data_IF_052101936426
#
_entry.id   IF_052101936426
#
_cell.length_a   1.000
_cell.length_b   1.000
_cell.length_c   1.000
_cell.angle_alpha   90.00
_cell.angle_beta   90.00
_cell.angle_gamma   90.00
#
_symmetry.space_group_name_H-M   'P 1'
#
loop_
_entity.id
_entity.type
_entity.pdbx_description
1 polymer ?
#
# COMPACT_ATOMS: atom_id res chain seq x y z
N UNK A 1 -3.02 -4.66 10.84
CA UNK A 1 -1.91 -4.02 11.30
C UNK A 1 -1.12 -2.92 11.13
N UNK A 2 -1.00 -2.47 11.64
CA UNK A 2 -0.26 -1.06 11.70
C UNK A 2 1.82 -1.70 11.54
N UNK A 3 2.32 -0.69 10.22
CA UNK A 3 3.83 -1.36 10.30
C UNK A 3 4.40 -0.08 10.70
N UNK A 4 4.38 1.32 11.34
CA UNK A 4 4.75 1.87 11.15
C UNK A 4 5.65 1.91 12.61
N UNK A 5 7.28 2.01 12.20
CA UNK A 5 8.03 2.01 13.54
C UNK A 5 8.46 0.01 13.45
N UNK A 6 7.47 -0.55 12.50
CA UNK A 6 8.17 -1.99 12.64
C UNK A 6 9.34 -2.26 11.88
N UNK A 7 9.99 -3.47 12.22
CA UNK A 7 11.50 -4.15 11.16
C UNK A 7 10.75 -5.34 10.33
N UNK A 8 11.31 -5.09 9.27
CA UNK A 8 10.97 -6.41 8.27
C UNK A 8 12.14 -7.09 7.79
N UNK A 9 11.93 -7.73 6.73
CA UNK A 9 13.37 -8.39 6.11
C UNK A 9 12.89 -8.06 4.55
N UNK A 10 14.28 -8.25 3.57
CA UNK A 10 13.95 -8.43 2.28
C UNK A 10 14.30 -9.89 1.82
N UNK A 11 14.16 -10.46 0.92
CA UNK A 11 14.27 -11.77 0.47
C UNK A 11 14.02 -12.18 -1.14
N UNK A 12 14.95 -13.09 -1.22
CA UNK A 12 14.98 -13.55 -2.97
C UNK A 12 15.40 -14.99 -2.72
N UNK A 13 15.60 -15.57 -4.18
CA UNK A 13 16.22 -17.04 -4.00
C UNK A 13 17.21 -17.38 -3.40
N UNK A 14 18.12 -15.89 -3.61
CA UNK A 14 19.36 -15.96 -2.96
C UNK A 14 20.04 -16.51 -1.10
N UNK A 15 18.17 -16.24 -1.18
CA UNK A 15 18.41 -16.79 0.73
C UNK A 15 18.21 -18.09 0.71
N UNK A 16 17.79 -18.55 -0.24
CA UNK A 16 17.17 -20.07 -0.47
C UNK A 16 15.79 -20.06 -0.05
N UNK A 17 15.31 -21.63 0.86
CA UNK A 17 14.06 -22.04 1.12
C UNK A 17 13.97 -21.26 2.98
N UNK A 18 13.59 -20.06 2.70
CA UNK A 18 13.34 -19.59 4.16
C UNK A 18 11.96 -20.19 5.17
N UNK A 19 12.17 -19.95 5.79
CA UNK A 19 10.92 -20.40 7.15
C UNK A 19 10.60 -18.74 7.61
N UNK A 20 9.16 -18.30 7.35
CA UNK A 20 8.28 -17.23 7.46
C UNK A 20 8.17 -16.93 9.20
N UNK A 21 7.40 -18.53 9.19
CA UNK A 21 7.83 -18.38 11.16
C UNK A 21 8.57 -17.78 11.79
N UNK A 22 10.11 -18.72 11.58
CA UNK A 22 11.20 -18.31 11.96
C UNK A 22 11.36 -16.70 12.16
N UNK A 23 11.06 -15.76 10.75
CA UNK A 23 11.31 -14.45 10.85
C UNK A 23 10.31 -13.73 11.68
N UNK A 24 8.68 -14.07 11.58
CA UNK A 24 7.92 -13.61 12.59
C UNK A 24 8.63 -13.19 14.12
N UNK A 25 8.69 -15.07 14.25
CA UNK A 25 9.20 -15.76 16.01
C UNK A 25 10.47 -14.29 16.06
N UNK A 26 11.57 -14.29 15.35
CA UNK A 26 12.88 -13.22 15.48
C UNK A 26 12.06 -11.37 15.60
N UNK A 27 10.84 -11.14 15.73
CA UNK A 27 10.28 -10.13 15.68
C UNK A 27 10.46 -9.20 14.66
N UNK A 28 10.44 -10.10 13.30
CA UNK A 28 10.03 -9.02 11.98
C UNK A 28 8.20 -9.15 11.74
N UNK A 29 8.00 -8.04 11.15
CA UNK A 29 6.54 -7.65 11.27
C UNK A 29 6.72 -7.75 9.80
N UNK A 30 6.85 -7.81 8.91
CA UNK A 30 6.71 -7.66 7.45
C UNK A 30 7.84 -8.36 6.93
N UNK A 31 7.76 -8.78 5.06
CA UNK A 31 8.69 -9.20 4.40
C UNK A 31 8.84 -8.40 3.19
N UNK A 32 9.72 -8.27 2.22
CA UNK A 32 9.97 -7.53 0.94
C UNK A 32 10.09 -8.56 0.09
N UNK A 33 9.40 -9.61 -0.88
CA UNK A 33 10.03 -10.31 -1.80
C UNK A 33 10.35 -10.23 -3.21
N UNK A 34 11.68 -10.43 -3.74
CA UNK A 34 12.03 -10.42 -5.03
C UNK A 34 10.85 -10.90 -5.40
N UNK A 35 10.22 -10.52 -6.71
CA UNK A 35 9.24 -11.42 -7.89
C UNK A 35 10.31 -11.97 -8.96
N UNK A 36 11.14 -11.24 -8.97
CA UNK A 36 11.77 -11.71 -10.06
C UNK A 36 13.48 -10.18 -10.46
N UNK A 37 13.52 -10.28 -11.51
CA UNK A 37 14.54 -9.37 -12.28
C UNK A 37 14.36 -9.27 -13.73
N UNK A 38 15.31 -7.77 -14.04
CA UNK A 38 14.70 -7.66 -15.73
C UNK A 38 13.67 -8.08 -16.27
N UNK A 39 13.85 -8.30 -18.03
CA UNK A 39 12.49 -8.44 -18.32
C UNK A 39 11.41 -9.27 -18.36
N UNK A 40 10.28 -9.30 -18.60
CA UNK A 40 9.20 -10.03 -18.58
C UNK A 40 9.31 -11.39 -19.39
N UNK A 41 10.68 -12.04 -18.82
CA UNK A 41 10.93 -13.52 -19.25
C UNK A 41 10.58 -14.39 -17.99
N UNK A 42 10.14 -15.79 -18.56
CA UNK A 42 9.38 -16.62 -17.46
C UNK A 42 11.24 -16.80 -16.48
N UNK A 43 11.74 -17.14 -17.05
CA UNK A 43 13.04 -17.47 -16.73
C UNK A 43 14.09 -16.22 -15.56
N UNK A 44 13.05 -14.86 -15.59
CA UNK A 44 13.57 -14.09 -14.54
C UNK A 44 12.85 -14.11 -13.48
N UNK A 45 11.67 -14.75 -13.40
CA UNK A 45 10.77 -14.93 -12.55
C UNK A 45 12.17 -15.81 -11.32
N UNK A 46 11.70 -14.74 -10.04
CA UNK A 46 12.39 -15.38 -8.74
C UNK A 46 11.93 -16.76 -8.09
N UNK A 47 12.68 -18.05 -8.36
CA UNK A 47 12.16 -19.42 -8.28
C UNK A 47 11.46 -19.78 -6.85
N UNK A 48 11.91 -18.57 -5.88
CA UNK A 48 11.26 -18.86 -4.77
C UNK A 48 9.68 -17.55 -4.37
N UNK A 49 9.76 -16.58 -5.38
CA UNK A 49 8.53 -16.13 -5.05
C UNK A 49 7.74 -16.17 -4.76
N UNK A 50 6.99 -17.52 -5.66
CA UNK A 50 5.37 -17.87 -5.51
C UNK A 50 5.50 -18.97 -3.80
N UNK A 51 6.63 -19.61 -3.92
CA UNK A 51 6.87 -20.24 -2.52
C UNK A 51 6.84 -19.18 -1.04
N UNK A 52 7.64 -18.05 -1.19
CA UNK A 52 7.65 -17.40 -0.14
C UNK A 52 6.37 -16.55 -0.25
N UNK A 53 5.65 -15.91 -1.34
CA UNK A 53 4.16 -15.31 -1.16
C UNK A 53 3.36 -16.87 -0.65
N UNK A 54 2.75 -17.67 -0.87
CA UNK A 54 2.58 -18.61 -0.43
C UNK A 54 2.84 -18.75 1.56
N UNK A 55 3.66 -18.51 1.85
CA UNK A 55 4.25 -18.76 3.51
C UNK A 55 4.03 -17.64 4.48
N UNK A 56 4.05 -16.62 3.31
CA UNK A 56 3.92 -15.04 4.22
C UNK A 56 2.30 -15.03 4.42
N UNK A 57 1.69 -15.53 3.22
CA UNK A 57 0.13 -15.13 3.48
C UNK A 57 -1.01 -16.68 4.63
N UNK A 58 0.30 -17.90 4.47
CA UNK A 58 -0.04 -18.68 5.76
C UNK A 58 0.09 -18.00 6.99
N UNK A 59 1.55 -17.68 7.25
CA UNK A 59 1.80 -16.79 8.59
C UNK A 59 0.82 -15.41 8.90
N UNK A 60 0.32 -15.10 7.85
CA UNK A 60 -0.55 -13.88 8.48
C UNK A 60 0.75 -13.22 8.15
N UNK A 61 1.92 -12.84 7.79
CA UNK A 61 2.57 -12.15 7.80
C UNK A 61 2.37 -10.65 6.40
N UNK A 62 2.44 -9.54 6.87
CA UNK A 62 2.21 -8.50 5.80
C UNK A 62 3.69 -8.46 4.72
N UNK A 63 3.02 -8.54 3.29
CA UNK A 63 4.19 -8.68 2.22
C UNK A 63 4.14 -7.68 1.32
N UNK A 64 5.45 -7.51 0.64
CA UNK A 64 5.39 -6.56 -0.61
C UNK A 64 6.14 -7.23 -1.31
N UNK A 65 6.40 -6.49 -2.61
CA UNK A 65 7.28 -7.30 -3.58
C UNK A 65 8.15 -6.45 -4.16
N UNK A 66 9.56 -6.97 -4.32
CA UNK A 66 10.37 -5.46 -5.22
C UNK A 66 10.82 -6.75 -6.99
N UNK A 67 11.22 -5.93 -7.91
CA UNK A 67 11.90 -6.40 -8.90
C UNK A 67 13.29 -5.73 -9.17
N UNK A 68 14.27 -6.61 -9.10
CA UNK A 68 15.51 -6.31 -9.24
C UNK A 68 15.66 -5.59 -10.88
N UNK A 69 15.98 -4.44 -11.00
CA UNK A 69 16.32 -3.77 -12.42
C UNK A 69 17.82 -3.87 -13.18
N UNK A 70 17.13 -4.32 -14.80
CA UNK A 70 18.09 -4.40 -15.67
C UNK A 70 18.19 -3.52 -16.73
N UNK A 71 16.71 -2.72 -16.61
CA UNK A 71 16.47 -1.48 -17.94
C UNK A 71 17.83 -0.50 -17.76
N UNK A 72 18.24 -0.43 -19.21
CA UNK A 72 18.88 0.67 -19.98
C UNK A 72 18.58 1.79 -20.32
N UNK A 73 17.04 1.44 -20.61
CA UNK A 73 16.33 2.45 -21.23
C UNK A 73 14.63 1.87 -20.84
N UNK A 74 13.55 3.40 -21.50
CA UNK A 74 12.65 2.95 -21.22
C UNK A 74 11.32 1.76 -21.81
N UNK A 75 12.16 1.19 -22.83
CA UNK A 75 11.13 0.00 -22.82
C UNK A 75 11.40 -1.37 -22.46
N UNK A 76 12.77 -1.35 -21.66
CA UNK A 76 13.45 -2.31 -20.63
C UNK A 76 12.06 -1.94 -19.69
N UNK A 77 12.18 -0.93 -19.42
CA UNK A 77 11.35 -0.62 -17.89
C UNK A 77 9.73 -1.03 -17.74
N UNK A 78 9.05 -0.85 -19.13
CA UNK A 78 8.36 -1.08 -20.02
C UNK A 78 7.75 -2.66 -19.70
N UNK A 79 8.97 -3.44 -20.03
CA UNK A 79 9.16 -4.72 -20.19
C UNK A 79 8.82 -5.47 -18.42
N UNK A 80 9.78 -4.79 -17.77
CA UNK A 80 9.89 -5.02 -16.07
C UNK A 80 8.47 -4.82 -15.84
N UNK A 81 8.18 -3.52 -15.82
CA UNK A 81 6.37 -3.54 -15.46
C UNK A 81 5.92 -4.75 -15.59
N UNK A 82 5.49 -5.09 -16.52
CA UNK A 82 5.10 -5.71 -17.20
C UNK A 82 4.95 -7.24 -16.65
N UNK A 83 6.34 -7.49 -16.35
CA UNK A 83 7.05 -9.03 -15.34
C UNK A 83 6.19 -8.52 -14.26
N UNK A 84 6.28 -7.77 -13.35
CA UNK A 84 5.79 -7.51 -11.91
C UNK A 84 4.37 -7.64 -12.39
N UNK A 85 3.69 -7.06 -13.03
CA UNK A 85 2.20 -7.24 -13.23
C UNK A 85 2.06 -8.32 -13.33
N UNK A 86 2.35 -8.98 -14.09
CA UNK A 86 2.07 -10.56 -14.59
C UNK A 86 2.45 -11.66 -13.38
N UNK A 87 3.31 -11.38 -12.33
CA UNK A 87 3.58 -12.46 -11.24
C UNK A 87 2.57 -12.14 -10.12
N UNK A 88 2.22 -10.77 -10.08
CA UNK A 88 1.31 -10.03 -9.17
C UNK A 88 -0.22 -9.90 -9.30
N UNK A 89 -0.86 -10.72 -10.53
CA UNK A 89 -1.69 -11.44 -10.76
C UNK A 89 -2.40 -11.94 -9.76
N UNK A 90 -4.14 -11.78 -8.99
CA UNK A 90 -4.96 -12.68 -8.31
C UNK A 90 -3.93 -12.31 -6.85
N UNK A 91 -3.30 -11.97 -6.87
CA UNK A 91 -1.97 -11.79 -5.53
C UNK A 91 -2.64 -9.95 -4.76
N UNK A 92 -2.72 -9.95 -3.22
CA UNK A 92 -3.18 -9.14 -2.68
C UNK A 92 -1.82 -8.23 -1.80
N UNK A 93 -0.75 -8.16 -2.27
CA UNK A 93 0.25 -7.40 -1.24
C UNK A 93 -0.26 -6.35 -0.68
N UNK A 94 0.28 -6.21 1.04
CA UNK A 94 -0.26 -5.48 1.44
C UNK A 94 1.09 -4.54 2.16
N UNK A 95 2.02 -4.52 1.35
CA UNK A 95 3.26 -3.30 1.43
C UNK A 95 3.52 -3.02 -0.42
N UNK A 96 4.61 -1.67 -0.47
CA UNK A 96 4.09 -1.73 -1.93
C UNK A 96 4.80 -2.50 -3.10
N UNK A 97 4.92 -2.35 -3.68
CA UNK A 97 5.43 -2.63 -4.93
C UNK A 97 7.02 -2.44 -5.34
N UNK A 98 7.82 -2.35 -5.34
CA UNK A 98 9.36 -1.39 -5.41
C UNK A 98 9.87 -2.06 -6.65
N UNK A 99 10.42 -1.00 -7.27
CA UNK A 99 11.38 -0.66 -8.35
C UNK A 99 12.75 -0.68 -8.03
N UNK A 100 14.04 -1.79 -7.54
CA UNK A 100 14.91 -1.92 -7.37
C UNK A 100 16.08 -1.21 -8.23
N UNK A 101 16.47 -0.10 -8.37
CA UNK A 101 17.08 0.91 -8.96
C UNK A 101 18.32 0.94 -8.69
N UNK A 102 19.16 0.12 -8.67
CA UNK A 102 20.73 -0.07 -8.26
C UNK A 102 21.60 -0.81 -9.62
N UNK A 103 23.35 -0.90 -9.49
CA UNK A 103 23.37 -1.55 -10.30
C UNK A 103 25.45 -1.89 -9.64
N UNK A 104 24.81 -2.81 -9.16
CA UNK A 104 25.67 -3.93 -7.79
C UNK A 104 26.31 -4.43 -8.56
N UNK A 105 26.28 -5.34 -9.81
CA UNK A 105 26.93 -6.29 -10.80
C UNK A 105 27.52 -5.34 -11.73
N UNK A 106 27.10 -3.98 -11.99
CA UNK A 106 27.76 -3.73 -12.85
C UNK A 106 26.73 -3.69 -14.19
N UNK A 107 25.97 -4.21 -13.94
CA UNK A 107 25.38 -4.92 -15.76
C UNK A 107 25.01 -3.37 -16.50
N UNK A 108 24.38 -1.95 -15.93
CA UNK A 108 23.82 -1.09 -16.66
C UNK A 108 24.83 0.02 -16.74
N UNK A 109 26.43 -0.33 -16.44
CA UNK A 109 27.24 0.60 -16.52
C UNK A 109 27.85 -0.25 -17.81
N UNK A 110 28.20 -1.80 -18.14
CA UNK A 110 28.18 -2.37 -19.20
C UNK A 110 27.45 -2.24 -20.59
N UNK A 111 26.52 -2.34 -20.34
CA UNK A 111 25.09 -2.22 -21.24
C UNK A 111 24.30 -0.44 -21.56
N UNK A 112 24.84 -0.11 -21.55
CA UNK A 112 24.25 1.22 -22.33
C UNK A 112 25.09 2.80 -21.32
N UNK A 113 25.28 2.39 -19.82
CA UNK A 113 25.22 3.43 -19.31
C UNK A 113 24.61 4.55 -18.71
N UNK A 114 23.34 4.42 -18.76
CA UNK A 114 22.10 5.31 -18.70
C UNK A 114 22.73 6.38 -18.02
N UNK A 115 22.68 7.98 -18.82
CA UNK A 115 22.62 9.07 -17.74
C UNK A 115 21.56 9.12 -16.63
N UNK A 116 21.95 9.95 -15.53
CA UNK A 116 21.09 10.62 -14.86
C UNK A 116 19.80 10.99 -15.27
N UNK A 117 19.29 11.60 -16.56
CA UNK A 117 18.16 12.00 -16.90
C UNK A 117 17.30 10.48 -17.47
N UNK A 118 18.18 9.76 -18.17
CA UNK A 118 17.72 8.26 -18.48
C UNK A 118 17.61 7.51 -17.80
N UNK A 119 18.34 7.32 -16.36
CA UNK A 119 17.43 6.60 -15.05
C UNK A 119 16.55 7.12 -14.92
N UNK A 120 16.10 8.33 -14.64
CA UNK A 120 15.12 8.75 -14.15
C UNK A 120 13.65 8.58 -14.86
N UNK A 121 14.18 8.82 -16.29
CA UNK A 121 12.93 8.07 -17.17
C UNK A 121 12.15 6.76 -16.84
N UNK A 122 13.61 5.79 -16.97
CA UNK A 122 13.45 4.73 -16.46
C UNK A 122 12.68 4.54 -15.45
N UNK A 123 13.03 5.11 -13.98
CA UNK A 123 12.46 5.10 -13.15
C UNK A 123 10.77 5.54 -12.89
N UNK A 124 10.42 6.40 -13.48
CA UNK A 124 8.93 6.90 -13.48
C UNK A 124 8.41 6.12 -14.66
N UNK A 125 8.89 5.64 -15.58
CA UNK A 125 8.04 5.01 -16.98
C UNK A 125 7.72 3.29 -16.01
N UNK A 126 8.53 2.86 -15.23
CA UNK A 126 8.06 1.63 -14.66
C UNK A 126 6.99 2.00 -13.11
N UNK A 127 7.19 2.78 -12.49
CA UNK A 127 6.39 3.57 -11.88
C UNK A 127 5.10 3.61 -11.93
N UNK A 128 5.20 4.87 -12.97
CA UNK A 128 4.17 4.94 -13.79
C UNK A 128 3.14 3.93 -14.34
N UNK A 129 3.38 2.80 -15.05
CA UNK A 129 2.77 1.19 -15.51
C UNK A 129 2.33 0.92 -13.89
N UNK A 130 3.34 0.79 -12.98
CA UNK A 130 2.68 -0.04 -11.66
C UNK A 130 1.32 0.80 -11.38
N UNK A 131 1.79 2.06 -11.27
CA UNK A 131 0.41 2.43 -10.63
C UNK A 131 -1.01 2.93 -11.61
N UNK A 132 -0.74 2.59 -12.43
CA UNK A 132 -1.94 2.71 -14.29
C UNK A 132 -2.43 0.81 -13.94
N UNK A 133 -1.33 0.18 -13.45
CA UNK A 133 -1.90 -0.93 -13.26
C UNK A 133 -3.04 -1.53 -11.57
N UNK A 134 -3.00 -0.51 -10.94
CA UNK A 134 -3.95 -0.51 -9.81
C UNK A 134 -2.67 -0.69 -8.56
N UNK A 135 -1.23 -1.20 -8.91
CA UNK A 135 -0.56 -1.12 -7.63
C UNK A 135 0.02 -0.10 -7.14
N UNK A 136 0.31 -0.14 -5.76
CA UNK A 136 1.00 1.35 -5.35
C UNK A 136 2.50 1.08 -5.74
N UNK A 137 3.12 1.70 -6.18
CA UNK A 137 4.75 1.98 -6.45
C UNK A 137 5.63 2.56 -5.23
N UNK A 138 6.77 1.89 -5.15
CA UNK A 138 7.95 2.66 -4.35
C UNK A 138 9.10 2.33 -5.32
N UNK A 139 9.81 3.32 -5.07
CA UNK A 139 11.21 3.39 -5.21
C UNK A 139 12.45 2.79 -4.58
N UNK A 140 12.70 2.06 -4.64
CA UNK A 140 14.19 1.39 -4.37
C UNK A 140 15.43 1.56 -4.80
N UNK A 141 16.33 2.59 -3.80
CA UNK A 141 17.81 2.74 -4.39
C UNK A 141 18.64 3.23 -3.52
N UNK A 142 20.20 2.37 -2.94
CA UNK A 142 20.77 3.19 -2.54
C UNK A 142 21.23 4.83 -2.37
N UNK A 143 21.45 5.36 -0.85
CA UNK A 143 21.46 6.57 -0.81
C UNK A 143 22.17 7.19 -1.88
N UNK A 144 23.76 6.73 -1.89
CA UNK A 144 24.25 7.63 -3.21
C UNK A 144 23.36 7.67 -4.28
N UNK A 145 22.56 6.96 -4.89
CA UNK A 145 21.69 7.59 -5.95
C UNK A 145 20.95 8.24 -5.90
N UNK A 146 20.03 7.84 -4.96
CA UNK A 146 18.57 9.22 -4.05
C UNK A 146 19.71 10.63 -4.30
N UNK A 147 20.40 10.85 -3.57
CA UNK A 147 21.27 12.11 -3.39
C UNK A 147 22.20 12.44 -4.92
N UNK A 148 22.19 11.52 -5.80
CA UNK A 148 23.24 11.66 -6.93
C UNK A 148 22.40 11.57 -8.19
N UNK A 149 22.44 10.52 -8.69
CA UNK A 149 22.00 9.90 -10.17
C UNK A 149 20.38 10.38 -10.61
N UNK A 150 19.70 9.56 -9.28
CA UNK A 150 17.88 9.56 -9.17
C UNK A 150 17.24 10.98 -8.21
N UNK A 151 18.49 12.41 -7.64
CA UNK A 151 18.08 13.31 -7.05
C UNK A 151 17.70 14.48 -7.92
N UNK A 152 15.79 13.67 -8.66
CA UNK A 152 15.37 14.69 -9.26
C UNK A 152 13.79 14.86 -8.64
N UNK A 153 13.11 15.73 -8.23
CA UNK A 153 11.62 16.18 -7.27
C UNK A 153 10.54 15.79 -8.95
N UNK A 154 10.99 15.49 -9.58
CA UNK A 154 9.72 15.18 -10.56
C UNK A 154 9.49 13.41 -10.28
N UNK A 155 10.56 12.92 -9.85
CA UNK A 155 11.08 11.82 -9.32
C UNK A 155 10.35 11.36 -7.33
N UNK A 156 11.27 12.16 -6.82
CA UNK A 156 11.19 11.74 -5.52
C UNK A 156 10.05 12.24 -4.85
N UNK A 157 9.31 13.40 -5.33
CA UNK A 157 8.37 13.83 -5.02
C UNK A 157 6.82 12.98 -4.98
N UNK A 158 7.08 12.50 -6.08
CA UNK A 158 5.59 11.26 -6.75
C UNK A 158 5.33 10.57 -6.27
N UNK A 159 6.83 9.61 -5.76
CA UNK A 159 7.00 8.46 -5.32
C UNK A 159 7.42 8.06 -4.04
N UNK A 160 6.91 7.05 -2.94
CA UNK A 160 7.66 6.68 -2.11
C UNK A 160 8.98 6.04 -2.42
N UNK A 161 9.85 6.35 -1.09
CA UNK A 161 11.23 5.73 -1.34
C UNK A 161 11.50 4.76 -0.09
N UNK A 162 12.23 3.85 -1.06
CA UNK A 162 13.27 2.88 0.18
C UNK A 162 13.95 3.18 0.14
N UNK A 163 14.98 3.32 1.33
CA UNK A 163 16.47 3.81 1.27
C UNK A 163 17.29 2.66 1.40
N UNK A 164 17.86 2.35 0.98
CA UNK A 164 19.46 1.44 1.29
C UNK A 164 20.43 2.10 1.56
N UNK A 165 20.81 2.27 2.97
CA UNK A 165 21.93 2.48 3.65
C UNK A 165 22.12 1.65 5.07
N UNK A 166 23.22 0.65 4.69
CA UNK A 166 23.80 -0.20 6.00
C UNK A 166 24.30 0.82 6.81
N UNK A 167 23.50 1.37 7.93
CA UNK A 167 24.11 2.16 9.13
C UNK A 167 23.23 2.42 10.34
N UNK A 168 23.81 3.35 11.15
CA UNK A 168 22.89 3.05 12.59
C UNK A 168 21.73 3.90 12.19
N UNK A 169 21.93 4.84 11.77
CA UNK A 169 20.99 5.96 11.38
C UNK A 169 20.63 6.27 9.79
N UNK A 170 19.30 6.37 9.52
CA UNK A 170 19.44 6.78 7.67
C UNK A 170 19.53 8.26 7.75
N UNK A 171 20.58 8.40 7.02
CA UNK A 171 21.12 9.94 6.76
C UNK A 171 20.44 10.88 5.56
N UNK A 172 19.18 9.68 4.56
CA UNK A 172 18.66 10.65 3.92
C UNK A 172 17.29 11.35 3.86
N UNK A 173 17.57 12.63 3.71
CA UNK A 173 17.17 13.76 4.09
C UNK A 173 15.67 14.36 3.43
N UNK A 174 15.44 13.34 2.17
CA UNK A 174 14.27 13.59 1.39
C UNK A 174 13.25 12.91 1.94
N UNK A 175 11.98 13.10 1.82
CA UNK A 175 10.64 11.83 1.91
C UNK A 175 11.08 9.95 2.02
N UNK A 176 10.93 9.29 2.96
CA UNK A 176 10.89 8.15 2.73
C UNK A 176 9.96 7.07 3.90
N UNK A 177 9.53 6.23 2.93
CA UNK A 177 8.65 5.32 3.97
C UNK A 177 9.23 4.23 4.00
N UNK A 178 10.31 3.28 3.63
CA UNK A 178 10.81 2.22 4.24
C UNK A 178 12.61 2.45 4.22
N UNK A 179 13.22 1.73 5.05
CA UNK A 179 14.88 1.79 4.96
C UNK A 179 15.82 0.36 5.21
N UNK A 180 16.21 0.23 4.01
CA UNK A 180 17.27 -0.98 4.64
C UNK A 180 18.01 -0.42 5.35
N UNK A 181 18.61 -1.24 6.23
CA UNK A 181 19.49 -0.31 7.33
C UNK A 181 21.18 -2.01 7.66
N UNK A 182 20.71 -2.89 6.95
CA UNK A 182 21.92 -3.93 7.33
C UNK A 182 21.58 -4.89 6.04
N UNK A 183 22.90 -5.05 5.54
CA UNK A 183 22.67 -6.04 4.49
C UNK A 183 23.56 -6.95 4.71
N UNK A 184 24.95 -7.16 4.16
CA UNK A 184 26.25 -7.81 4.42
C UNK A 184 27.18 -7.12 5.30
N UNK A 185 26.70 -5.90 5.92
CA UNK A 185 26.70 -5.16 6.66
C UNK A 185 25.84 -4.72 7.99
N UNK A 186 25.68 -4.72 8.90
CA UNK A 186 24.90 -4.05 10.15
C UNK A 186 25.61 -3.59 11.31
N UNK A 187 25.14 -2.31 11.32
CA UNK A 187 25.64 -1.77 12.79
C UNK A 187 24.47 -1.61 13.67
N UNK A 188 23.09 -2.00 13.89
CA UNK A 188 22.10 -2.08 14.99
C UNK A 188 22.18 -3.40 15.38
N UNK A 189 22.01 -4.66 14.86
CA UNK A 189 22.25 -5.87 14.75
C UNK A 189 22.84 -7.20 14.05
N UNK A 190 22.24 -8.62 14.47
CA UNK A 190 23.11 -9.25 13.72
C UNK A 190 22.16 -9.60 12.13
N UNK A 191 22.60 -9.66 11.46
CA UNK A 191 22.05 -9.72 9.95
C UNK A 191 21.55 -11.07 10.16
N UNK A 192 21.72 -12.44 10.70
CA UNK A 192 21.71 -13.66 10.57
C UNK A 192 20.39 -13.53 11.73
N UNK A 193 19.23 -14.59 11.39
CA UNK A 193 18.28 -14.93 11.87
C UNK A 193 18.08 -16.37 12.22
N UNK A 194 18.71 -17.35 13.52
CA UNK A 194 18.41 -18.25 13.33
C UNK A 194 17.38 -19.61 13.07
N UNK A 195 18.18 -20.46 11.99
CA UNK A 195 17.10 -21.49 11.43
C UNK A 195 16.75 -20.40 9.87
N UNK A 196 17.09 -19.20 9.89
CA UNK A 196 16.57 -18.87 8.62
C UNK A 196 17.96 -19.01 7.39
N UNK A 197 19.16 -17.92 8.33
CA UNK A 197 20.53 -17.16 7.64
C UNK A 197 20.47 -16.14 7.45
N UNK A 198 20.99 -15.49 6.95
CA UNK A 198 21.74 -14.14 6.57
C UNK A 198 20.45 -13.76 5.35
N UNK A 199 19.78 -12.43 6.31
CA UNK A 199 18.44 -11.91 5.41
C UNK A 199 19.57 -10.18 5.60
N UNK A 200 18.48 -9.11 4.37
CA UNK A 200 18.59 -7.83 5.27
C UNK A 200 17.53 -7.14 5.59
N UNK A 201 17.92 -6.22 6.33
CA UNK A 201 17.04 -5.73 7.14
C UNK A 201 16.70 -4.33 7.21
N UNK A 202 15.18 -4.16 7.33
CA UNK A 202 14.41 -3.00 6.68
C UNK A 202 13.81 -2.39 7.96
N UNK A 203 13.21 -1.36 7.98
CA UNK A 203 12.29 -0.46 8.78
C UNK A 203 11.26 -0.16 7.69
N UNK A 204 10.01 0.00 8.52
CA UNK A 204 8.65 1.17 7.79
C UNK A 204 8.31 1.87 8.90
N UNK A 205 8.46 3.07 7.74
CA UNK A 205 7.29 4.38 8.40
C UNK A 205 6.83 4.56 8.54
N UNK A 206 5.68 4.11 7.55
CA UNK A 206 4.24 4.27 7.29
C UNK A 206 3.73 3.03 7.51
N UNK A 207 2.11 3.41 7.50
CA UNK A 207 1.18 1.94 7.47
C UNK A 207 0.70 2.26 6.09
N UNK A 208 1.30 0.67 5.57
CA UNK A 208 1.14 0.74 4.45
C UNK A 208 -0.18 -0.37 4.20
N UNK A 209 -0.11 -1.04 4.94
CA UNK A 209 -1.11 -1.95 4.43
C UNK A 209 -2.79 -1.26 4.96
N UNK A 210 -2.66 -0.22 5.76
CA UNK A 210 -4.00 1.05 6.05
C UNK A 210 -3.81 1.77 4.39
N UNK A 211 -2.89 2.07 3.95
CA UNK A 211 -3.13 2.86 2.73
C UNK A 211 -3.11 2.01 1.44
N UNK A 212 -2.62 0.91 1.31
CA UNK A 212 -2.87 0.22 0.49
C UNK A 212 -4.81 -0.08 0.83
N UNK A 213 -4.91 -0.66 1.66
CA UNK A 213 -6.32 -1.47 1.58
C UNK A 213 -7.34 -0.07 1.31
N UNK A 214 -7.11 0.69 1.92
CA UNK A 214 -7.78 2.26 2.17
C UNK A 214 -8.12 2.81 0.37
N UNK A 215 -6.63 2.70 -0.16
CA UNK A 215 -6.57 3.20 -1.25
C UNK A 215 -7.48 2.15 -2.91
N UNK A 216 -7.61 0.99 -2.32
CA UNK A 216 -7.86 0.02 -3.07
C UNK A 216 -6.70 -0.47 -3.89
N UNK A 217 -5.51 0.32 -3.51
CA UNK A 217 -3.99 -1.18 -4.20
C UNK A 217 -4.17 -2.62 -4.12
N UNK A 218 -3.63 -2.57 -5.24
CA UNK A 218 -2.91 -4.24 -4.96
C UNK A 218 -3.76 -5.18 -5.08
N UNK A 219 -5.10 -4.86 -5.84
CA UNK A 219 -6.02 -5.72 -6.29
C UNK A 219 -7.16 -6.10 -4.59
N UNK A 220 -6.73 -5.17 -3.67
CA UNK A 220 -7.59 -4.70 -2.94
C UNK A 220 -8.47 -3.86 -3.30
N UNK A 221 -9.62 -4.09 -3.05
CA UNK A 221 -11.10 -3.28 -2.87
C UNK A 221 -10.75 -1.91 -1.70
N UNK A 222 -11.44 -0.58 -2.62
CA UNK A 222 -10.91 0.64 -1.80
C UNK A 222 -11.84 0.15 -0.31
N UNK A 223 -11.71 -0.09 0.84
CA UNK A 223 -12.57 -0.20 1.95
C UNK A 223 -13.17 1.32 1.62
N UNK A 224 -14.40 0.91 2.34
CA UNK A 224 -15.75 2.27 2.22
C UNK A 224 -15.58 3.18 3.31
N UNK A 225 -15.08 4.17 3.44
CA UNK A 225 -14.68 5.08 4.38
C UNK A 225 -15.72 5.12 5.25
N UNK A 226 -15.35 5.34 6.73
CA UNK A 226 -16.38 5.10 7.69
C UNK A 226 -16.84 6.71 7.96
N UNK A 227 -18.44 7.53 7.66
CA UNK A 227 -18.07 8.48 7.85
C UNK A 227 -18.37 9.39 9.01
N UNK A 228 -18.77 8.36 10.00
CA UNK A 228 -19.20 8.63 11.50
C UNK A 228 -18.71 7.28 12.24
N UNK A 229 -18.26 7.32 13.07
CA UNK A 229 -18.06 6.23 14.14
C UNK A 229 -18.74 6.45 15.18
N UNK A 230 -19.56 7.50 15.21
CA UNK A 230 -20.60 7.56 16.71
C UNK A 230 -21.50 8.67 16.12
N UNK A 231 -22.43 8.31 16.86
CA UNK A 231 -23.57 8.89 16.43
C UNK A 231 -24.41 8.62 16.92
N UNK A 232 -26.33 8.99 16.41
CA UNK A 232 -27.17 8.50 16.41
C UNK A 232 -27.12 6.64 16.13
N UNK A 233 -27.69 6.11 16.37
CA UNK A 233 -27.98 4.60 16.23
C UNK A 233 -28.62 3.47 16.72
N UNK A 234 -28.91 2.00 15.59
CA UNK A 234 -30.53 1.75 16.07
C UNK A 234 -30.79 1.53 17.88
N UNK A 235 -30.99 1.70 18.12
CA UNK A 235 -31.74 1.48 19.78
C UNK A 235 -32.02 2.69 20.52
N UNK A 236 -31.35 4.01 19.95
CA UNK A 236 -31.73 5.32 20.39
C UNK A 236 -32.83 5.52 20.64
N UNK A 237 -33.11 6.19 21.57
CA UNK A 237 -34.37 6.97 21.71
C UNK A 237 -34.74 8.55 22.19
N UNK A 238 -34.45 9.27 21.30
CA UNK A 238 -34.07 10.65 21.66
C UNK A 238 -34.72 11.82 20.62
N UNK A 239 -34.52 13.00 21.41
CA UNK A 239 -34.99 13.82 20.36
C UNK A 239 -34.40 14.68 18.93
N UNK A 240 -33.09 13.94 19.23
CA UNK A 240 -32.14 14.07 18.33
C UNK A 240 -32.57 13.24 16.91
N UNK A 241 -33.04 12.11 17.34
CA UNK A 241 -33.69 10.94 16.38
C UNK A 241 -34.53 11.81 15.17
N UNK A 242 -35.44 12.24 16.56
CA UNK A 242 -36.47 12.52 16.14
C UNK A 242 -36.06 13.84 14.34
N UNK A 243 -35.47 14.24 14.68
CA UNK A 243 -34.77 15.54 14.05
C UNK A 243 -34.56 14.69 13.03
N UNK A 244 -33.56 13.55 13.04
CA UNK A 244 -33.12 12.87 12.32
C UNK A 244 -33.79 12.33 10.40
N UNK A 245 -34.75 12.14 11.38
CA UNK A 245 -35.92 11.16 10.66
C UNK A 245 -36.64 11.97 9.99
N UNK A 246 -37.12 13.51 10.22
CA UNK A 246 -37.82 14.95 9.27
C UNK A 246 -36.61 14.51 8.32
N UNK A 247 -35.43 14.89 8.70
CA UNK A 247 -34.39 15.22 7.71
C UNK A 247 -34.72 14.23 6.40
N UNK A 248 -34.60 12.67 7.01
CA UNK A 248 -34.79 11.66 5.82
C UNK A 248 -35.82 11.51 5.47
N UNK A 249 -36.94 12.01 6.09
CA UNK A 249 -38.45 11.87 5.35
C UNK A 249 -38.46 13.14 3.83
N UNK A 250 -37.52 14.21 4.55
CA UNK A 250 -37.04 15.22 2.85
C UNK A 250 -36.28 14.94 2.56
N UNK A 251 -35.17 13.83 3.22
CA UNK A 251 -34.69 13.32 1.37
C UNK A 251 -35.68 12.29 0.72
N UNK A 252 -36.28 11.71 1.66
CA UNK A 252 -37.37 10.59 0.68
C UNK A 252 -38.54 11.59 -0.27
N UNK A 253 -38.99 12.71 0.17
CA UNK A 253 -39.83 13.48 -0.36
C UNK A 253 -39.25 14.41 -1.82
N UNK A 254 -37.43 14.33 -1.53
CA UNK A 254 -36.72 14.73 -2.50
C UNK A 254 -36.30 14.26 -3.77
N UNK A 255 -36.40 12.52 -3.28
CA UNK A 255 -35.82 11.74 -4.00
C UNK A 255 -34.28 11.07 -3.64
N UNK A 256 -33.64 11.61 -2.96
CA UNK A 256 -32.61 11.13 -2.29
C UNK A 256 -32.39 9.66 -1.99
N UNK A 257 -33.13 9.36 -1.05
CA UNK A 257 -33.30 7.69 -0.70
C UNK A 257 -34.60 7.90 -0.88
N UNK A 258 -35.45 6.00 -0.90
CA UNK A 258 -36.56 5.62 -1.40
C UNK A 258 -37.27 4.88 0.01
N UNK A 259 -36.41 4.63 1.04
CA UNK A 259 -36.51 3.85 2.23
C UNK A 259 -37.85 5.33 3.14
N UNK A 260 -38.78 5.00 3.74
CA UNK A 260 -39.01 6.14 5.14
C UNK A 260 -39.21 5.47 6.38
N UNK A 261 -38.89 6.28 7.12
CA UNK A 261 -38.96 6.24 8.33
C UNK A 261 -40.33 6.60 9.01
N UNK A 262 -40.35 6.06 10.48
CA UNK A 262 -41.77 6.37 11.04
C UNK A 262 -41.34 7.83 11.72
N UNK A 263 -42.54 8.26 12.60
CA UNK A 263 -42.27 9.76 13.18
C UNK A 263 -42.36 9.87 14.80
N UNK A 264 -41.73 8.75 14.91
CA UNK A 264 -41.25 8.51 16.54
C UNK A 264 -39.55 8.70 17.04
N UNK A 265 -39.58 8.79 18.17
CA UNK A 265 -37.73 8.96 18.65
C UNK A 265 -37.30 7.97 18.25
N UNK A 266 -37.64 7.05 17.89
CA UNK A 266 -36.58 5.00 18.01
C UNK A 266 -35.85 5.42 16.87
N UNK A 267 -34.65 5.41 16.88
CA UNK A 267 -33.97 4.37 16.11
C UNK A 267 -34.24 2.90 15.47
N UNK A 268 -35.09 3.11 14.75
CA UNK A 268 -35.60 1.12 14.19
C UNK A 268 -34.79 1.18 13.21
N UNK A 269 -35.12 -0.04 12.43
CA UNK A 269 -34.31 -0.63 11.60
C UNK A 269 -34.94 -0.03 9.96
N UNK A 270 -36.24 0.79 9.88
CA UNK A 270 -36.49 1.69 8.48
C UNK A 270 -35.53 2.88 8.96
N UNK A 271 -34.76 3.75 9.98
CA UNK A 271 -34.46 4.36 10.34
C UNK A 271 -32.72 3.83 9.87
N UNK A 272 -32.46 2.67 10.45
CA UNK A 272 -30.49 2.16 10.19
C UNK A 272 -30.66 2.20 8.15
N UNK A 273 -31.71 1.38 7.83
CA UNK A 273 -32.11 1.33 6.47
C UNK A 273 -31.58 2.58 5.33
N UNK A 274 -32.60 3.36 6.18
CA UNK A 274 -32.21 5.12 5.02
C UNK A 274 -31.01 5.46 5.63
N UNK A 275 -30.60 5.14 7.09
CA UNK A 275 -29.15 6.32 7.34
C UNK A 275 -28.49 5.33 6.28
N UNK A 276 -28.25 4.27 5.89
CA UNK A 276 -27.35 3.34 5.07
C UNK A 276 -27.74 3.68 3.26
N UNK A 277 -28.47 4.03 3.21
CA UNK A 277 -28.76 4.41 1.06
C UNK A 277 -28.16 5.56 1.72
N UNK A 278 -28.44 6.68 2.32
CA UNK A 278 -27.14 7.75 2.44
C UNK A 278 -25.84 7.56 2.19
N UNK A 279 -25.53 7.28 3.31
CA UNK A 279 -24.40 6.27 3.57
C UNK A 279 -23.50 6.23 2.21
N UNK A 280 -24.19 4.80 1.14
CA UNK A 280 -24.00 4.17 -0.03
C UNK A 280 -23.59 5.25 -1.15
N UNK A 281 -24.93 5.99 -1.38
CA UNK A 281 -25.01 7.54 -2.40
C UNK A 281 -23.33 7.99 -2.13
N UNK A 282 -22.86 8.22 -0.54
CA UNK A 282 -21.85 8.77 -0.32
C UNK A 282 -20.30 8.36 -0.79
N UNK A 283 -20.81 6.82 -1.36
CA UNK A 283 -19.53 5.78 -0.79
C UNK A 283 -19.12 5.68 0.22
N UNK A 284 -20.05 5.60 1.39
CA UNK A 284 -19.51 5.47 2.83
C UNK A 284 -19.76 4.11 3.27
N UNK A 285 -19.17 3.42 4.10
CA UNK A 285 -19.33 2.19 4.59
C UNK A 285 -21.00 2.09 5.55
N UNK A 286 -21.60 1.25 4.75
CA UNK A 286 -23.21 1.09 5.93
C UNK A 286 -23.06 0.74 6.79
N UNK A 287 -22.49 1.46 7.79
CA UNK A 287 -22.57 0.92 9.55
C UNK A 287 -23.33 1.77 9.96
N UNK A 288 -24.55 2.33 9.85
CA UNK A 288 -25.67 2.39 10.17
C UNK A 288 -26.02 3.68 11.29
N UNK A 289 -24.69 4.66 11.43
CA UNK A 289 -24.18 5.40 12.49
C UNK A 289 -24.96 6.87 11.20
N UNK A 290 -25.56 7.81 12.21
CA UNK A 290 -25.94 9.21 12.23
C UNK A 290 -24.78 10.14 12.71
N UNK A 291 -23.73 10.81 12.43
CA UNK A 291 -23.02 11.37 13.31
C UNK A 291 -23.03 12.31 12.62
N UNK A 292 -21.96 13.49 13.05
CA UNK A 292 -21.94 15.10 12.45
C UNK A 292 -21.95 15.04 11.18
N UNK A 293 -20.65 14.40 10.72
CA UNK A 293 -20.69 14.19 9.21
C UNK A 293 -21.68 13.82 8.21
N UNK A 294 -22.55 12.54 8.76
CA UNK A 294 -23.72 12.04 8.16
C UNK A 294 -24.48 13.48 8.29
N UNK A 295 -24.76 14.02 9.50
CA UNK A 295 -26.25 15.12 9.54
C UNK A 295 -25.78 16.05 8.33
N UNK A 296 -24.46 16.79 8.24
CA UNK A 296 -23.66 17.74 7.11
C UNK A 296 -23.46 17.21 5.93
N UNK A 297 -23.55 16.11 5.60
CA UNK A 297 -23.54 15.45 4.44
C UNK A 297 -24.71 15.10 3.67
N UNK A 298 -25.86 14.75 4.54
CA UNK A 298 -27.24 14.58 3.99
C UNK A 298 -27.86 16.15 4.01
N UNK A 299 -27.68 17.07 4.89
CA UNK A 299 -28.10 18.34 4.56
C UNK A 299 -27.40 19.01 3.26
N UNK A 300 -26.52 18.90 2.93
CA UNK A 300 -25.52 19.45 1.89
C UNK A 300 -26.18 19.02 0.43
N UNK A 301 -26.93 17.20 0.31
CA UNK A 301 -27.20 16.63 -0.45
C UNK A 301 -28.63 17.44 -0.93
N UNK A 302 -29.56 17.75 0.40
CA UNK A 302 -31.06 18.47 0.42
C UNK A 302 -30.91 19.90 -0.07
N UNK A 303 -30.00 20.50 0.38
CA UNK A 303 -29.79 21.87 -0.58
C UNK A 303 -29.39 22.02 -2.02
N UNK A 304 -28.60 20.65 -2.77
CA UNK A 304 -28.40 20.96 -4.20
C UNK A 304 -29.60 20.51 -4.82
N UNK A 305 -30.38 19.55 -4.42
CA UNK A 305 -31.85 19.64 -5.04
C UNK A 305 -32.85 20.34 -5.16
N UNK A 306 -32.94 21.82 -4.61
CA UNK A 306 -33.91 23.00 -4.48
C UNK A 306 -32.84 23.90 -5.31
#
# INVERSE_FOLDING_TARGET
>A
MNLTGKKGVDISSLNGNVSIEKIKDAGYDFVMIRCGYGSDLAVQDDSQFENNVRKCEAAGVPWGAYLYSYAVNTDDAKSEARHVIRLLKNKKPTLPIAFDMEDADGYKARNGNPGSAELVAICKTFLSEIKKAGYYPMLYSALSWLNGKLNDPSLLDNYDVWVAQWNSTCDYRGSYGMWQYGGEVNYIESNSIPGVGTVDKDKCYKDYPSIIRQGGWNNWQPSEPVLDSKGFEKGDRTYGVMALKEMLLTAKKQGIITQGVDENNVFGDGTELAVNQVLKKGGYARNGIAGYGFMKYLGGMMRKKI
#
